data_IF_882620481202
#
_entry.id   IF_882620481202
#
_cell.length_a   1.000
_cell.length_b   1.000
_cell.length_c   1.000
_cell.angle_alpha   90.00
_cell.angle_beta   90.00
_cell.angle_gamma   90.00
#
_symmetry.space_group_name_H-M   'P 1'
#
loop_
_entity.id
_entity.type
_entity.pdbx_description
1 polymer ?
#
# COMPACT_ATOMS: atom_id res chain seq x y z
N UNK A 1 10.61 -13.96 17.15
CA UNK A 1 8.82 -13.21 17.54
C UNK A 1 8.35 -13.22 16.26
N UNK A 2 7.32 -13.99 15.60
CA UNK A 2 6.47 -13.35 14.45
C UNK A 2 6.17 -12.25 14.69
N UNK A 3 6.47 -11.40 14.31
CA UNK A 3 6.33 -10.03 14.12
C UNK A 3 4.77 -9.76 13.32
N UNK A 4 3.61 -10.56 13.73
CA UNK A 4 2.73 -10.43 13.47
C UNK A 4 2.32 -8.97 12.14
N UNK A 5 3.37 -7.82 12.38
CA UNK A 5 3.41 -6.73 11.32
C UNK A 5 3.16 -7.24 9.87
N UNK A 6 3.98 -7.93 9.47
CA UNK A 6 4.55 -8.46 7.42
C UNK A 6 3.06 -9.00 6.86
N UNK A 7 2.67 -9.70 7.51
CA UNK A 7 1.48 -10.63 6.95
C UNK A 7 -0.17 -10.29 6.59
N UNK A 8 -0.40 -9.39 7.57
CA UNK A 8 -1.90 -8.50 8.01
C UNK A 8 -1.70 -7.65 7.63
N UNK A 9 -0.82 -6.32 7.37
CA UNK A 9 -0.78 -5.25 7.02
C UNK A 9 -1.33 -4.98 5.99
N UNK A 10 -0.87 -5.49 4.56
CA UNK A 10 -1.26 -5.25 3.06
C UNK A 10 -2.85 -5.48 3.18
N UNK A 11 -2.96 -6.65 3.67
CA UNK A 11 -4.94 -6.69 3.57
C UNK A 11 -5.56 -5.98 4.26
N UNK A 12 -4.81 -5.63 5.54
CA UNK A 12 -5.45 -4.38 6.17
C UNK A 12 -5.84 -3.12 5.25
N UNK A 13 -4.59 -2.83 4.63
CA UNK A 13 -4.64 -1.40 3.77
C UNK A 13 -5.46 -1.79 2.37
N UNK A 14 -5.48 -2.67 1.90
CA UNK A 14 -6.49 -2.99 1.12
C UNK A 14 -7.68 -3.02 1.34
N UNK A 15 -8.07 -3.44 2.72
CA UNK A 15 -9.57 -3.65 3.24
C UNK A 15 -10.07 -2.22 3.54
N UNK A 16 -9.22 -1.27 3.83
CA UNK A 16 -9.77 0.42 3.86
C UNK A 16 -9.67 1.08 2.58
N UNK A 17 -8.73 0.76 1.53
CA UNK A 17 -8.53 1.32 0.40
C UNK A 17 -9.98 0.82 -0.27
N UNK A 18 -10.76 -0.13 -0.12
CA UNK A 18 -11.91 -0.87 -0.73
C UNK A 18 -13.14 -0.24 -0.05
N UNK A 19 -13.07 0.25 1.20
CA UNK A 19 -14.12 0.90 2.04
C UNK A 19 -14.23 2.27 1.39
N UNK A 20 -13.22 3.20 0.83
CA UNK A 20 -12.83 4.35 -0.05
C UNK A 20 -13.83 4.11 -1.33
N UNK A 21 -13.22 3.51 -1.77
CA UNK A 21 -13.69 2.45 -3.05
C UNK A 21 -15.57 2.42 -3.03
N UNK A 22 -15.87 2.12 -2.31
CA UNK A 22 -17.40 1.55 -1.41
C UNK A 22 -18.18 2.81 -1.71
N UNK A 23 -17.86 4.10 -1.38
CA UNK A 23 -18.18 5.13 -0.83
C UNK A 23 -18.25 6.39 -2.00
N UNK A 24 -17.69 5.66 -3.03
CA UNK A 24 -17.56 6.33 -4.40
C UNK A 24 -16.36 7.21 -4.42
N UNK A 25 -15.21 6.79 -3.99
CA UNK A 25 -13.99 8.00 -4.36
C UNK A 25 -13.51 7.43 -5.37
N UNK A 26 -13.01 8.44 -6.48
CA UNK A 26 -12.59 8.24 -7.55
C UNK A 26 -11.34 7.26 -7.76
N UNK A 27 -11.35 6.37 -8.06
CA UNK A 27 -10.62 5.29 -8.64
C UNK A 27 -9.26 5.87 -8.76
N UNK A 28 -8.81 7.09 -9.80
CA UNK A 28 -7.50 7.59 -9.83
C UNK A 28 -6.94 8.15 -8.58
N UNK A 29 -7.42 8.14 -7.11
CA UNK A 29 -7.39 9.12 -5.94
C UNK A 29 -6.99 7.62 -5.03
N UNK A 30 -7.84 6.37 -4.92
CA UNK A 30 -7.30 5.29 -4.41
C UNK A 30 -5.63 4.70 -4.17
N UNK A 31 -5.16 4.84 -5.21
CA UNK A 31 -3.52 4.72 -5.18
C UNK A 31 -2.85 5.36 -3.83
N UNK A 32 -3.09 6.85 -4.07
CA UNK A 32 -2.83 7.91 -3.67
C UNK A 32 -2.81 7.55 -1.49
N UNK A 33 -4.39 6.89 -1.85
CA UNK A 33 -4.42 6.91 -0.34
C UNK A 33 -3.70 5.69 -0.10
N UNK A 34 -3.92 4.62 -0.34
CA UNK A 34 -3.43 3.05 -0.37
C UNK A 34 -1.35 3.98 -0.03
N UNK A 35 -1.06 4.70 -0.75
CA UNK A 35 0.50 5.17 0.05
C UNK A 35 0.41 5.71 1.12
N UNK A 36 -0.03 7.11 1.06
CA UNK A 36 -0.56 7.62 2.30
C UNK A 36 -0.76 6.30 3.41
N UNK A 37 -1.46 5.44 3.29
CA UNK A 37 -1.91 4.16 4.73
C UNK A 37 -0.84 3.59 5.22
N UNK A 38 -0.14 3.88 3.64
CA UNK A 38 1.13 2.65 3.96
C UNK A 38 1.94 3.06 4.65
N UNK A 39 2.44 4.47 4.70
CA UNK A 39 3.60 5.60 5.04
C UNK A 39 3.03 5.69 6.54
N UNK A 40 2.30 5.99 6.52
CA UNK A 40 1.51 5.47 8.38
C UNK A 40 1.35 4.63 9.23
N UNK A 41 1.15 3.62 8.57
CA UNK A 41 1.31 2.65 8.96
C UNK A 41 2.71 2.25 9.42
N UNK A 42 3.72 2.25 8.38
CA UNK A 42 4.84 2.23 8.25
C UNK A 42 5.50 2.53 9.24
N UNK A 43 5.28 4.18 9.42
CA UNK A 43 5.89 4.98 11.04
C UNK A 43 5.23 4.62 11.82
N UNK A 44 4.24 4.54 12.01
CA UNK A 44 3.71 4.31 13.67
C UNK A 44 3.95 3.00 14.04
N UNK A 45 3.87 1.87 13.55
CA UNK A 45 3.39 0.57 14.03
C UNK A 45 4.83 -0.32 13.18
N UNK A 46 5.52 0.10 12.38
CA UNK A 46 6.86 -0.61 11.54
C UNK A 46 8.50 -0.54 11.98
N UNK A 47 8.28 0.79 12.28
CA UNK A 47 9.89 1.60 12.23
C UNK A 47 10.00 2.25 13.59
N UNK A 48 8.88 2.66 14.67
CA UNK A 48 9.17 3.20 15.72
C UNK A 48 9.18 4.32 15.78
N UNK A 49 8.46 4.89 14.86
CA UNK A 49 9.12 6.62 14.81
C UNK A 49 9.93 6.64 13.94
N UNK A 50 10.66 6.42 13.75
CA UNK A 50 12.09 5.96 12.45
C UNK A 50 11.37 6.43 10.70
N UNK A 51 11.66 7.67 10.71
CA UNK A 51 11.01 8.25 9.83
C UNK A 51 11.18 7.92 8.21
N UNK A 52 12.95 7.72 8.32
CA UNK A 52 13.52 6.88 7.09
C UNK A 52 13.24 5.85 7.11
N UNK A 53 13.07 4.60 7.44
CA UNK A 53 12.75 3.68 7.87
C UNK A 53 11.41 3.44 7.79
N UNK A 54 10.54 4.09 8.29
CA UNK A 54 9.39 3.76 8.11
C UNK A 54 7.92 4.32 7.03
N UNK A 55 8.92 5.48 6.05
CA UNK A 55 8.14 5.69 5.18
C UNK A 55 9.15 4.76 3.81
N UNK A 56 10.14 4.23 4.18
CA UNK A 56 10.37 3.19 3.00
C UNK A 56 9.76 2.35 3.04
N UNK A 57 9.28 1.73 4.34
CA UNK A 57 8.75 0.10 4.51
C UNK A 57 7.34 0.60 4.31
N UNK A 58 6.50 1.69 4.91
CA UNK A 58 5.52 2.01 4.62
C UNK A 58 4.98 2.27 3.33
N UNK A 59 5.58 2.72 1.90
CA UNK A 59 5.63 2.99 0.93
C UNK A 59 5.75 2.04 -0.06
N UNK A 60 6.48 0.75 0.39
CA UNK A 60 6.27 -0.59 0.03
C UNK A 60 5.11 -1.10 0.33
N UNK A 61 4.54 -1.43 1.81
CA UNK A 61 3.36 -1.95 1.71
C UNK A 61 2.00 -1.03 0.81
N UNK A 62 1.82 0.16 1.05
CA UNK A 62 1.06 0.61 0.50
C UNK A 62 1.02 0.43 -1.31
N UNK A 63 2.21 0.25 -1.74
CA UNK A 63 1.67 0.37 -3.33
C UNK A 63 1.55 -1.06 -4.34
N UNK A 64 1.91 -1.87 -3.15
CA UNK A 64 1.48 -3.18 -2.85
C UNK A 64 0.40 -3.58 -2.72
N UNK A 65 -0.31 -2.76 -1.91
CA UNK A 65 -1.58 -2.89 -1.24
C UNK A 65 -2.55 -2.57 -2.82
N UNK A 66 -2.36 -1.50 -3.24
CA UNK A 66 -3.02 -0.93 -4.47
C UNK A 66 -2.72 -1.57 -5.71
N UNK A 67 -2.01 -2.87 -5.53
CA UNK A 67 -1.72 -2.93 -7.15
C UNK A 67 -0.81 -2.21 -8.17
N UNK A 68 -0.79 -1.01 -7.81
CA UNK A 68 0.45 -0.29 -8.54
C UNK A 68 1.52 -0.93 -9.34
N UNK A 69 2.62 -1.43 -8.79
CA UNK A 69 3.20 -1.88 -9.56
C UNK A 69 3.05 -3.41 -10.46
N UNK A 70 2.37 -4.13 -9.84
CA UNK A 70 1.78 -5.24 -10.55
C UNK A 70 0.67 -4.91 -12.10
N UNK A 71 0.15 -3.87 -11.98
CA UNK A 71 -0.70 -2.82 -12.85
C UNK A 71 0.31 -2.62 -14.14
N UNK A 72 1.41 -1.65 -13.58
CA UNK A 72 2.74 -0.95 -14.39
C UNK A 72 3.11 -2.10 -15.03
N UNK A 73 3.83 -3.47 -14.17
CA UNK A 73 4.27 -4.63 -15.18
C UNK A 73 3.63 -5.02 -15.78
N UNK A 74 2.26 -5.46 -15.96
CA UNK A 74 1.58 -6.01 -16.72
C UNK A 74 1.40 -4.69 -18.43
N UNK A 75 1.54 -3.73 -17.97
CA UNK A 75 1.44 -2.80 -18.85
C UNK A 75 2.80 -2.73 -19.79
N UNK A 76 3.30 -2.53 -19.12
CA UNK A 76 4.70 -3.05 -19.71
C UNK A 76 5.33 -4.05 -20.60
N UNK A 77 4.76 -5.73 -20.30
CA UNK A 77 5.22 -6.84 -20.30
C UNK A 77 3.82 -7.11 -21.58
N UNK A 78 2.54 -6.81 -21.07
CA UNK A 78 1.30 -6.68 -22.34
C UNK A 78 2.01 -6.15 -23.85
N UNK A 79 3.15 -5.11 -23.88
CA UNK A 79 3.20 -4.74 -25.11
C UNK A 79 4.23 -5.47 -26.21
N UNK A 80 4.92 -6.75 -24.83
CA UNK A 80 5.75 -7.93 -25.74
C UNK A 80 5.16 -8.87 -26.41
N UNK A 81 3.64 -8.74 -26.39
CA UNK A 81 2.99 -10.08 -27.53
C UNK A 81 1.90 -9.49 -28.53
#
# INVERSE_FOLDING_TARGET
MFEIYDVVLIPLIVGIVQLFKQVGVNKKILPFISLVLGIVVGVVYVAEMDLKQGILVGAMLGLSASGLYSGAKNIIEGDDK
#
